data_IF_656947858081
#
_entry.id   IF_656947858081
#
_cell.length_a   1.000
_cell.length_b   1.000
_cell.length_c   1.000
_cell.angle_alpha   90.00
_cell.angle_beta   90.00
_cell.angle_gamma   90.00
#
_symmetry.space_group_name_H-M   'P 1'
#
loop_
_entity.id
_entity.type
_entity.pdbx_description
1 polymer ?
#
# COMPACT_ATOMS: atom_id res chain seq x y z
N UNK A 1 21.70 28.98 -2.70
CA UNK A 1 22.31 27.44 -2.33
C UNK A 1 20.68 26.45 -1.38
N UNK A 2 19.65 26.04 -2.35
CA UNK A 2 19.23 24.61 -1.94
C UNK A 2 19.64 23.70 -2.29
N UNK A 3 20.06 22.91 -1.57
CA UNK A 3 21.15 22.00 -1.86
C UNK A 3 19.53 20.63 -2.36
N UNK A 4 19.81 19.95 -3.10
CA UNK A 4 18.84 19.12 -4.26
C UNK A 4 19.53 17.46 -2.85
N UNK A 5 18.54 17.08 -1.85
CA UNK A 5 18.63 15.95 -1.34
C UNK A 5 18.17 14.82 -1.86
N UNK A 6 18.83 14.16 -2.75
CA UNK A 6 17.97 13.11 -3.55
C UNK A 6 17.80 12.29 -2.66
N UNK A 7 16.63 11.40 -2.90
CA UNK A 7 15.48 10.22 -2.35
C UNK A 7 16.24 8.76 -2.46
N UNK A 8 17.22 8.59 -1.99
CA UNK A 8 18.24 7.38 -2.04
C UNK A 8 17.25 6.37 -1.17
N UNK A 9 16.13 6.00 -1.91
CA UNK A 9 16.11 4.67 -1.34
C UNK A 9 16.58 3.30 -0.48
N UNK A 10 16.32 3.58 0.47
CA UNK A 10 17.40 2.30 0.85
C UNK A 10 16.67 2.23 2.68
N UNK A 11 15.81 1.15 1.98
CA UNK A 11 16.00 -0.59 3.09
C UNK A 11 14.62 -0.45 4.27
N UNK A 12 13.92 -1.21 4.30
CA UNK A 12 12.87 -1.49 4.98
C UNK A 12 11.44 -1.59 5.43
N UNK A 13 11.02 -1.18 4.25
CA UNK A 13 9.05 -0.98 4.12
C UNK A 13 8.62 -2.34 3.38
N UNK A 14 7.74 -2.72 4.28
CA UNK A 14 6.48 -3.56 3.84
C UNK A 14 6.75 -5.23 3.63
N UNK A 15 6.89 -6.08 4.78
CA UNK A 15 6.25 -6.95 5.18
C UNK A 15 4.81 -7.05 4.68
N UNK A 16 4.26 -6.63 3.80
CA UNK A 16 2.79 -7.14 3.32
C UNK A 16 3.13 -7.95 1.99
N UNK A 17 2.14 -9.08 2.43
CA UNK A 17 1.67 -9.86 1.19
C UNK A 17 3.44 -11.09 1.23
N UNK A 18 3.55 -12.05 2.16
CA UNK A 18 4.78 -13.00 1.78
C UNK A 18 5.48 -13.50 0.75
N UNK A 19 6.03 -12.99 -0.07
CA UNK A 19 7.07 -13.06 -1.39
C UNK A 19 5.98 -12.50 -2.52
N UNK A 20 4.99 -12.54 -3.03
CA UNK A 20 3.96 -12.32 -4.11
C UNK A 20 3.93 -11.24 -4.91
N UNK A 21 4.30 -9.87 -3.63
CA UNK A 21 3.99 -8.50 -4.40
C UNK A 21 5.26 -8.17 -4.23
N UNK A 22 6.51 -8.47 -5.17
CA UNK A 22 7.63 -7.83 -5.32
C UNK A 22 7.14 -6.31 -6.33
N UNK A 23 6.33 -5.43 -5.56
CA UNK A 23 6.11 -4.13 -5.95
C UNK A 23 7.13 -2.94 -5.96
N UNK A 24 7.52 -3.14 -7.46
CA UNK A 24 8.62 -2.20 -7.83
C UNK A 24 8.75 -0.83 -7.67
N UNK A 25 9.48 -0.64 -6.95
CA UNK A 25 9.87 1.17 -5.93
C UNK A 25 8.86 2.30 -6.85
N UNK A 26 8.88 2.22 -8.42
CA UNK A 26 8.10 2.84 -9.25
C UNK A 26 6.42 3.23 -9.41
N UNK A 27 5.66 2.20 -8.43
CA UNK A 27 4.70 1.40 -8.47
C UNK A 27 4.19 1.98 -7.35
N UNK A 28 4.47 1.69 -6.53
CA UNK A 28 4.15 1.76 -4.64
C UNK A 28 4.18 3.26 -4.17
N UNK A 29 4.69 3.82 -4.49
CA UNK A 29 5.11 5.11 -4.49
C UNK A 29 3.40 6.15 -5.17
N UNK A 30 3.38 6.00 -5.49
CA UNK A 30 1.68 6.49 -6.66
C UNK A 30 0.34 5.88 -6.69
N UNK A 31 0.75 4.67 -6.10
CA UNK A 31 -0.20 3.56 -5.55
C UNK A 31 -0.59 4.25 -4.18
N UNK A 32 0.23 4.83 -2.77
CA UNK A 32 0.25 4.96 -2.03
C UNK A 32 -0.20 6.28 -1.78
N UNK A 33 -0.04 7.73 -2.81
CA UNK A 33 -0.48 8.90 -2.98
C UNK A 33 -1.89 8.97 -3.35
N UNK A 34 -2.28 7.81 -4.52
CA UNK A 34 -3.89 8.04 -4.55
C UNK A 34 -4.40 7.56 -3.21
N UNK A 35 -4.10 6.43 -2.69
CA UNK A 35 -4.59 5.96 -1.65
C UNK A 35 -4.73 6.85 0.02
N UNK A 36 -3.64 8.01 -0.60
CA UNK A 36 -3.59 9.37 0.75
C UNK A 36 -4.41 10.40 0.01
N UNK A 37 -4.33 10.40 -1.13
CA UNK A 37 -5.47 11.90 -2.00
C UNK A 37 -6.53 10.89 -1.66
N UNK A 38 -7.12 9.83 -1.78
CA UNK A 38 -8.82 9.27 -1.26
C UNK A 38 -9.03 9.69 -0.43
N UNK A 39 -8.23 9.89 1.09
CA UNK A 39 -8.31 9.63 2.10
C UNK A 39 -8.35 8.67 3.05
N UNK A 40 -7.92 7.02 2.22
CA UNK A 40 -8.39 5.87 2.77
C UNK A 40 -7.04 5.62 3.72
N UNK A 41 -5.42 6.36 3.26
CA UNK A 41 -4.31 6.05 4.78
C UNK A 41 -4.40 7.55 5.11
N UNK A 42 -3.80 7.46 6.05
CA UNK A 42 -3.18 8.28 6.72
C UNK A 42 -1.76 8.54 6.82
N UNK A 43 -0.83 8.95 6.16
CA UNK A 43 0.53 9.18 6.73
C UNK A 43 0.84 10.03 8.09
N UNK A 44 1.96 9.60 8.42
CA UNK A 44 2.85 10.08 9.72
C UNK A 44 4.13 9.60 9.65
N UNK A 45 5.18 10.90 10.22
CA UNK A 45 6.16 11.01 10.02
C UNK A 45 6.49 10.79 11.66
N UNK A 46 7.29 9.54 11.42
CA UNK A 46 7.96 9.17 13.02
C UNK A 46 9.55 9.23 12.81
N UNK A 47 10.07 9.77 13.84
CA UNK A 47 11.57 9.85 14.02
C UNK A 47 11.68 8.19 14.23
N UNK A 48 13.26 7.54 13.60
CA UNK A 48 13.50 6.23 13.71
C UNK A 48 14.62 6.29 14.75
N UNK A 49 14.48 5.32 15.90
CA UNK A 49 15.38 5.45 16.57
C UNK A 49 17.18 5.46 15.98
N UNK A 50 17.09 5.44 14.54
CA UNK A 50 18.77 5.41 13.80
C UNK A 50 18.68 7.09 13.38
N UNK A 51 18.07 7.87 13.57
CA UNK A 51 17.80 9.25 13.25
C UNK A 51 17.51 9.34 12.07
N UNK A 52 16.73 8.41 11.57
CA UNK A 52 16.01 8.87 9.68
C UNK A 52 14.63 8.56 10.14
N UNK A 53 13.51 10.03 10.14
CA UNK A 53 12.55 9.86 10.05
C UNK A 53 12.24 8.83 8.42
N UNK A 54 10.89 8.56 8.99
CA UNK A 54 9.80 7.50 8.22
C UNK A 54 8.74 7.33 7.99
N UNK A 55 8.41 7.60 6.64
CA UNK A 55 6.61 7.71 6.56
C UNK A 55 5.92 6.56 6.80
N UNK A 56 5.12 6.79 7.98
CA UNK A 56 4.81 5.29 8.55
C UNK A 56 3.55 5.70 8.24
N UNK A 57 2.50 4.48 7.10
CA UNK A 57 1.24 4.50 6.32
C UNK A 57 0.20 4.18 7.08
N UNK A 58 -0.95 4.22 7.67
CA UNK A 58 -1.90 3.79 8.44
C UNK A 58 -3.55 3.77 7.77
N UNK A 59 -4.40 2.67 7.56
CA UNK A 59 -5.27 2.73 6.93
C UNK A 59 -6.43 3.81 7.77
N UNK A 60 -7.10 4.55 7.61
CA UNK A 60 -8.25 5.37 8.00
C UNK A 60 -9.70 5.00 8.03
N UNK A 61 -10.58 5.39 9.28
CA UNK A 61 -12.03 4.82 9.50
C UNK A 61 -12.46 4.62 8.17
N UNK A 62 -12.22 5.84 7.10
CA UNK A 62 -12.87 5.63 5.55
C UNK A 62 -12.37 4.48 5.11
N UNK A 63 -11.11 4.28 4.90
CA UNK A 63 -10.11 3.25 4.17
C UNK A 63 -10.95 1.95 4.62
N UNK A 64 -10.89 1.89 5.63
CA UNK A 64 -11.25 0.35 6.36
C UNK A 64 -12.32 0.10 5.93
N UNK A 65 -13.36 1.07 5.87
CA UNK A 65 -15.45 0.78 5.14
C UNK A 65 -14.65 0.44 3.51
N UNK A 66 -14.20 1.14 2.48
CA UNK A 66 -13.65 1.16 1.40
C UNK A 66 -13.17 -0.24 1.65
N UNK A 67 -12.25 -0.96 2.00
CA UNK A 67 -11.63 -2.00 2.34
C UNK A 67 -12.02 -3.12 2.12
N UNK A 68 -13.06 -3.33 3.08
CA UNK A 68 -14.47 -4.17 3.22
C UNK A 68 -15.34 -4.01 1.45
N UNK A 69 -15.51 -3.16 1.38
CA UNK A 69 -16.52 -3.21 0.18
C UNK A 69 -15.47 -3.52 -0.83
N UNK A 70 -14.19 -3.48 -0.90
CA UNK A 70 -13.31 -3.85 -2.36
C UNK A 70 -13.04 -5.55 -1.99
N UNK A 71 -12.94 -5.67 -0.75
CA UNK A 71 -12.37 -7.29 -0.49
C UNK A 71 -14.03 -8.20 -0.63
N UNK A 72 -15.17 -7.58 -0.28
CA UNK A 72 -16.26 -7.93 -0.66
C UNK A 72 -16.62 -8.11 -2.67
N UNK A 73 -16.55 -7.60 -3.08
CA UNK A 73 -16.18 -7.37 -4.46
C UNK A 73 -15.53 -8.36 -4.98
N UNK A 74 -14.10 -8.37 -4.76
CA UNK A 74 -13.05 -9.44 -4.99
C UNK A 74 -13.24 -10.89 -4.71
N UNK A 75 -14.06 -10.84 -4.01
CA UNK A 75 -14.48 -12.02 -3.38
C UNK A 75 -15.65 -12.97 -4.13
N UNK A 76 -16.07 -12.19 -4.40
CA UNK A 76 -17.02 -12.53 -5.58
C UNK A 76 -16.77 -12.75 -6.93
N UNK A 77 -15.87 -11.97 -7.58
CA UNK A 77 -15.40 -11.97 -8.66
C UNK A 77 -14.28 -13.42 -8.67
N UNK A 78 -13.44 -13.40 -7.99
CA UNK A 78 -12.59 -14.74 -7.65
C UNK A 78 -12.93 -15.98 -7.42
N UNK A 79 -14.44 -15.75 -6.75
CA UNK A 79 -15.22 -16.88 -6.71
C UNK A 79 -15.80 -17.35 -7.90
N UNK A 80 -16.55 -16.46 -8.85
CA UNK A 80 -16.97 -16.60 -9.92
C UNK A 80 -15.58 -16.93 -11.03
N UNK A 81 -14.74 -16.99 -10.68
CA UNK A 81 -13.35 -17.12 -11.58
C UNK A 81 -13.37 -18.86 -11.40
N UNK A 82 -13.09 -18.90 -9.96
CA UNK A 82 -12.95 -20.19 -9.39
C UNK A 82 -13.77 -21.14 -9.74
N UNK A 83 -15.18 -21.13 -9.92
CA UNK A 83 -16.14 -21.82 -10.09
C UNK A 83 -16.15 -21.90 -12.07
N UNK A 84 -15.37 -21.24 -12.81
CA UNK A 84 -15.19 -21.04 -14.22
C UNK A 84 -14.39 -22.05 -14.67
N UNK A 85 -13.23 -21.90 -13.48
CA UNK A 85 -12.68 -22.80 -13.60
C UNK A 85 -11.86 -24.11 -13.31
N UNK A 86 -12.66 -24.80 -12.12
CA UNK A 86 -13.04 -26.08 -11.88
C UNK A 86 -13.94 -26.44 -12.58
N UNK A 87 -15.10 -25.63 -13.51
CA UNK A 87 -15.97 -26.55 -13.90
C UNK A 87 -15.52 -27.15 -15.63
N UNK A 88 -14.26 -26.50 -15.88
CA UNK A 88 -13.40 -27.04 -17.06
C UNK A 88 -12.75 -28.29 -16.56
#
# INVERSE_FOLDING_TARGET
>A
MRSSGSVRGSERGASLSGDVLSVGQGALYPALHRLEQQGWIRAEWKDSELGRSAKFYSLTRHGRKQLERELETWNRLSSAVRLLIQKA
#
